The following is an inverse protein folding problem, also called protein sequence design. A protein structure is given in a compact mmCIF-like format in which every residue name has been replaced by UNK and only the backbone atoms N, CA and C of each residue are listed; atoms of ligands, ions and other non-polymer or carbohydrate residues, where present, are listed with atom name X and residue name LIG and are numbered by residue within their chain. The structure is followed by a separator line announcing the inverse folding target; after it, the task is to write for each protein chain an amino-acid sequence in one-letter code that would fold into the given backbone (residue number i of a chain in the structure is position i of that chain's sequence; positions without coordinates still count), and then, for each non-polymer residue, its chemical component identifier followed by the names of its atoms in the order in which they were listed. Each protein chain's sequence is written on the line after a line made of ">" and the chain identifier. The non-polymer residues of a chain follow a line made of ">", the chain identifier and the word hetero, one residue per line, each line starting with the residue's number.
data_IF_247697962687
#
_entry.id   IF_247697962687
#
_cell.length_a   1.000
_cell.length_b   1.000
_cell.length_c   1.000
_cell.angle_alpha   90.00
_cell.angle_beta   90.00
_cell.angle_gamma   90.00
#
_symmetry.space_group_name_H-M   'P 1'
#
loop_
_entity.id
_entity.type
_entity.pdbx_description
1 polymer ?
#
# COMPACT_ATOMS: atom_id res chain seq x y z
N UNK A 1 -6.01 -18.20 -1.23
CA UNK A 1 -6.08 -19.15 0.24
C UNK A 1 -5.06 -20.54 -0.07
N UNK A 2 -5.18 -21.10 -1.36
CA UNK A 2 -4.24 -22.16 -1.85
C UNK A 2 -2.71 -21.62 -1.44
N UNK A 3 -2.59 -20.59 -2.87
CA UNK A 3 -1.04 -20.02 -2.78
C UNK A 3 -0.67 -19.56 -0.96
N UNK A 4 -1.52 -18.63 -0.34
CA UNK A 4 -0.96 -18.40 1.21
C UNK A 4 -0.18 -19.70 1.99
N UNK A 5 -1.54 -20.55 1.70
CA UNK A 5 -1.52 -22.15 2.54
C UNK A 5 -0.23 -22.95 2.46
N UNK A 6 0.19 -22.62 0.65
CA UNK A 6 1.52 -23.09 0.28
C UNK A 6 2.98 -22.70 0.56
N UNK A 7 2.78 -21.79 0.66
CA UNK A 7 3.70 -20.58 0.66
C UNK A 7 4.19 -19.77 2.28
N UNK A 8 3.55 -20.33 3.49
CA UNK A 8 3.39 -19.69 4.85
C UNK A 8 5.27 -19.27 5.03
N UNK A 9 5.93 -20.17 4.93
CA UNK A 9 7.10 -19.80 5.39
C UNK A 9 7.92 -18.63 4.81
N UNK A 10 7.65 -18.28 3.50
CA UNK A 10 7.72 -17.00 2.64
C UNK A 10 6.88 -15.60 2.31
N UNK A 11 5.77 -15.61 3.20
CA UNK A 11 4.90 -15.06 3.23
C UNK A 11 4.72 -14.32 4.62
N UNK A 12 5.39 -13.37 5.20
CA UNK A 12 5.19 -12.63 6.57
C UNK A 12 3.68 -11.59 6.40
N UNK A 13 3.53 -11.21 5.66
CA UNK A 13 1.98 -10.06 5.54
C UNK A 13 1.41 -10.21 4.29
N UNK A 14 0.35 -10.05 4.58
CA UNK A 14 -0.64 -9.79 3.12
C UNK A 14 -1.96 -9.14 3.61
N UNK A 15 -2.19 -8.43 2.39
CA UNK A 15 -4.16 -8.19 2.95
C UNK A 15 -4.75 -8.87 2.07
N UNK A 16 -6.20 -8.55 2.68
CA UNK A 16 -7.37 -9.10 1.87
C UNK A 16 -7.54 -8.23 0.71
N UNK A 17 -8.07 -9.21 -0.14
CA UNK A 17 -8.35 -8.58 -1.67
C UNK A 17 -9.22 -7.63 -1.44
N UNK A 18 -9.26 -6.24 -2.12
CA UNK A 18 -9.56 -4.74 -1.89
C UNK A 18 -10.30 -4.60 -2.93
N UNK A 19 -11.31 -4.00 -2.92
CA UNK A 19 -12.18 -3.47 -4.40
C UNK A 19 -11.97 -2.26 -4.26
N UNK A 20 -11.27 -1.46 -5.16
CA UNK A 20 -11.48 -0.12 -5.43
C UNK A 20 -12.81 0.58 -4.98
N UNK A 21 -13.08 1.40 -4.44
CA UNK A 21 -14.78 2.14 -4.39
C UNK A 21 -15.72 1.30 -3.42
N UNK A 22 -15.36 -0.28 -3.26
CA UNK A 22 -16.56 -0.71 -2.59
C UNK A 22 -15.93 -1.17 -1.21
N UNK A 23 -15.54 -0.69 0.03
CA UNK A 23 -15.38 -1.19 1.20
C UNK A 23 -16.21 -2.10 1.21
N UNK A 24 -17.41 -1.91 1.91
CA UNK A 24 -18.30 -3.51 2.11
C UNK A 24 -17.75 -4.32 0.95
N UNK A 25 -17.60 -4.72 -0.39
CA UNK A 25 -17.11 -6.13 -0.22
C UNK A 25 -15.48 -6.31 0.03
N UNK A 26 -14.70 -4.78 0.01
CA UNK A 26 -13.30 -5.46 0.85
C UNK A 26 -13.72 -6.25 2.30
N UNK A 27 -14.25 -5.67 3.19
CA UNK A 27 -14.36 -6.43 4.60
C UNK A 27 -15.35 -7.77 4.33
N UNK A 28 -15.86 -7.88 3.44
CA UNK A 28 -16.64 -9.06 2.80
C UNK A 28 -15.37 -10.25 3.26
N UNK A 29 -14.25 -9.66 2.05
CA UNK A 29 -13.30 -10.61 2.02
C UNK A 29 -12.04 -10.95 2.78
N UNK A 30 -12.17 -9.24 3.80
CA UNK A 30 -11.53 -9.99 5.24
C UNK A 30 -12.03 -10.72 6.00
N UNK A 31 -13.07 -10.71 6.15
CA UNK A 31 -14.17 -11.76 6.90
C UNK A 31 -14.19 -13.24 6.62
N UNK A 32 -14.13 -13.21 5.23
CA UNK A 32 -14.12 -14.68 4.55
C UNK A 32 -12.59 -15.05 4.78
N UNK A 33 -11.75 -14.24 4.99
CA UNK A 33 -10.16 -14.76 5.43
C UNK A 33 -10.17 -15.44 6.80
N UNK A 34 -10.73 -14.44 7.72
CA UNK A 34 -10.69 -14.46 9.21
C UNK A 34 -11.77 -15.50 9.80
N UNK A 35 -12.15 -15.87 8.79
CA UNK A 35 -13.20 -17.30 9.09
C UNK A 35 -12.58 -18.36 8.96
N UNK A 36 -11.72 -18.61 8.11
CA UNK A 36 -11.06 -19.49 7.66
C UNK A 36 -9.45 -19.92 8.34
N UNK A 37 -9.20 -18.56 9.43
CA UNK A 37 -8.02 -18.71 10.54
C UNK A 37 -6.77 -17.91 9.53
N UNK A 38 -7.00 -16.96 8.73
CA UNK A 38 -6.06 -16.64 7.95
C UNK A 38 -6.13 -14.71 8.44
N UNK A 39 -4.69 -14.39 8.78
CA UNK A 39 -4.67 -12.87 9.52
C UNK A 39 -4.57 -11.63 8.61
N UNK A 40 -5.12 -11.43 7.49
CA UNK A 40 -5.01 -10.45 6.35
C UNK A 40 -4.95 -9.26 6.87
N UNK A 41 -3.69 -8.36 6.40
CA UNK A 41 -3.76 -6.95 7.05
C UNK A 41 -5.32 -6.14 6.07
N UNK A 42 -6.03 -5.66 6.69
CA UNK A 42 -7.04 -4.67 6.61
C UNK A 42 -6.97 -3.79 5.31
N UNK A 43 -7.89 -3.21 4.72
CA UNK A 43 -7.97 -2.48 3.85
C UNK A 43 -8.60 -1.03 4.49
N UNK A 44 -8.04 -0.34 4.37
CA UNK A 44 -9.10 1.35 4.44
C UNK A 44 -8.60 2.39 3.39
N UNK A 45 -10.03 2.42 2.49
CA UNK A 45 -9.65 3.12 1.46
C UNK A 45 -9.89 5.04 1.64
N UNK A 46 -9.51 5.37 1.18
CA UNK A 46 -9.60 6.65 0.97
C UNK A 46 -10.89 7.31 0.48
N UNK A 47 -11.62 7.54 1.09
CA UNK A 47 -13.10 8.69 0.52
C UNK A 47 -13.86 8.94 1.87
N UNK A 48 -15.23 9.09 1.72
CA UNK A 48 -16.11 9.93 2.43
C UNK A 48 -16.66 8.88 3.92
N UNK A 49 -16.54 7.52 3.75
CA UNK A 49 -16.99 6.30 4.49
C UNK A 49 -15.25 6.06 5.10
N UNK A 50 -14.31 5.89 5.02
CA UNK A 50 -13.12 5.53 5.59
C UNK A 50 -13.30 5.57 7.05
N UNK A 51 -13.86 6.68 7.54
CA UNK A 51 -13.82 6.73 9.58
C UNK A 51 -14.64 5.07 9.68
N UNK A 52 -15.57 5.11 9.10
CA UNK A 52 -16.42 4.23 9.64
C UNK A 52 -15.93 2.88 9.22
N UNK A 53 -14.99 2.43 8.55
CA UNK A 53 -14.48 1.04 7.95
C UNK A 53 -13.09 1.03 9.11
N UNK A 54 -12.32 2.05 9.31
CA UNK A 54 -11.44 2.22 10.28
C UNK A 54 -12.02 1.27 11.53
N UNK A 55 -12.61 2.84 12.26
CA UNK A 55 -13.08 2.13 13.34
C UNK A 55 -13.55 0.39 13.59
N UNK A 56 -14.27 -0.04 12.54
CA UNK A 56 -15.01 -1.61 12.20
C UNK A 56 -13.63 -2.44 12.60
N UNK A 57 -12.50 -1.56 12.07
CA UNK A 57 -11.52 -2.67 12.18
C UNK A 57 -11.12 -2.82 13.13
N UNK A 58 -10.29 -1.51 14.14
CA UNK A 58 -10.09 -0.97 15.28
C UNK A 58 -10.71 -1.64 16.31
N UNK A 59 -12.39 -1.88 16.45
CA UNK A 59 -12.78 -2.31 17.64
C UNK A 59 -12.94 -4.18 17.27
N UNK A 60 -12.32 -4.48 15.76
CA UNK A 60 -11.95 -5.73 15.74
C UNK A 60 -10.46 -6.53 16.21
N UNK A 61 -10.11 -5.09 17.00
CA UNK A 61 -8.63 -5.14 17.53
C UNK A 61 -7.31 -5.44 16.49
N UNK A 62 -7.41 -4.97 15.32
CA UNK A 62 -6.33 -4.56 14.09
C UNK A 62 -5.93 -3.86 14.34
N UNK A 63 -4.47 -3.91 14.49
CA UNK A 63 -3.27 -2.86 15.03
C UNK A 63 -2.45 -2.99 14.18
N UNK A 64 -2.65 -3.38 12.33
CA UNK A 64 -2.02 -3.21 11.53
C UNK A 64 -2.90 -2.81 10.36
N UNK A 65 -3.11 -1.53 9.55
CA UNK A 65 -3.90 -1.87 8.69
C UNK A 65 -3.08 -1.08 7.81
N UNK A 66 -3.96 -1.34 6.21
CA UNK A 66 -2.96 -0.83 4.95
C UNK A 66 -3.96 0.32 4.61
N UNK A 67 -3.57 1.51 4.70
CA UNK A 67 -4.35 2.28 3.66
C UNK A 67 -3.94 2.67 1.94
N UNK A 68 -5.36 2.46 1.10
CA UNK A 68 -5.72 2.83 0.18
C UNK A 68 -6.28 3.69 -0.24
N UNK A 69 -6.58 3.80 -2.00
CA UNK A 69 -7.59 4.77 -2.58
C UNK A 69 -6.70 6.25 -2.86
N UNK A 70 -5.49 6.06 -2.48
CA UNK A 70 -4.76 8.03 -2.46
C UNK A 70 -4.14 8.16 -3.34
N UNK A 71 -3.71 7.02 -4.35
CA UNK A 71 -2.85 6.72 -5.95
C UNK A 71 -3.64 8.09 -6.83
N UNK A 72 -5.14 7.51 -7.26
CA UNK A 72 -5.67 8.48 -8.22
C UNK A 72 -6.33 9.90 -7.07
N UNK A 73 -5.70 9.88 -6.13
CA UNK A 73 -6.38 11.62 -5.75
C UNK A 73 -5.42 12.33 -6.37
N UNK A 74 -5.93 13.55 -6.91
CA UNK A 74 -5.29 14.64 -7.53
C UNK A 74 -4.61 15.27 -6.20
N UNK A 75 -5.20 16.15 -5.46
CA UNK A 75 -4.72 16.84 -4.80
C UNK A 75 -3.67 16.36 -3.58
N UNK A 76 -2.46 15.76 -4.11
CA UNK A 76 -1.71 15.01 -3.01
C UNK A 76 -1.47 15.54 -1.77
N UNK A 77 -1.53 16.96 -1.53
CA UNK A 77 -1.50 17.43 -0.04
C UNK A 77 -3.06 17.05 0.57
N UNK A 78 -4.00 16.66 0.16
CA UNK A 78 -5.51 16.05 1.02
C UNK A 78 -4.65 14.85 1.27
N UNK A 79 -4.69 13.92 0.30
CA UNK A 79 -4.18 12.69 0.42
C UNK A 79 -3.10 12.60 1.62
N UNK A 80 -2.07 13.32 1.65
CA UNK A 80 -1.01 13.45 2.81
C UNK A 80 -1.60 14.13 3.93
N UNK A 81 -2.62 15.00 4.43
CA UNK A 81 -2.97 15.41 5.12
C UNK A 81 -4.26 13.56 6.56
N UNK A 82 -4.81 13.29 5.28
CA UNK A 82 -5.55 12.51 5.77
C UNK A 82 -4.73 11.16 6.08
N UNK A 83 -3.88 10.71 5.88
CA UNK A 83 -2.41 9.81 6.23
C UNK A 83 -2.48 10.66 7.70
N UNK A 84 -2.13 11.82 7.60
CA UNK A 84 -1.29 12.13 8.54
C UNK A 84 -2.08 12.74 9.89
N UNK A 85 -3.53 12.70 9.21
CA UNK A 85 -4.36 12.52 10.60
C UNK A 85 -4.55 11.33 10.87
N UNK A 86 -4.85 10.05 10.43
CA UNK A 86 -5.51 8.82 11.24
C UNK A 86 -3.99 8.42 12.15
N UNK A 87 -2.48 8.31 11.14
CA UNK A 87 -1.62 8.13 11.71
C UNK A 87 -1.29 8.73 13.74
N UNK A 88 -1.67 10.16 13.60
CA UNK A 88 -1.85 10.75 14.87
C UNK A 88 -3.00 10.88 15.63
N UNK A 89 -4.56 10.05 15.34
CA UNK A 89 -5.63 9.78 15.97
C UNK A 89 -5.38 8.34 16.41
N UNK A 90 -4.45 7.56 16.02
CA UNK A 90 -4.41 6.07 16.51
C UNK A 90 -2.79 5.63 16.26
N UNK A 91 -1.96 6.55 17.32
CA UNK A 91 -0.70 6.33 17.83
C UNK A 91 -0.21 4.52 17.96
N UNK A 92 -1.58 3.94 18.22
CA UNK A 92 -0.68 2.18 18.29
C UNK A 92 -0.96 1.72 16.95
N UNK A 93 -2.04 2.13 15.80
CA UNK A 93 -1.86 1.63 14.93
C UNK A 93 -0.55 1.86 13.89
N UNK A 94 0.19 0.20 13.58
CA UNK A 94 0.45 0.60 11.77
C UNK A 94 0.15 0.50 10.84
N UNK A 95 0.07 1.66 10.55
CA UNK A 95 -0.08 1.61 9.32
C UNK A 95 0.81 1.37 7.84
N UNK A 96 0.34 0.77 6.89
CA UNK A 96 1.05 0.82 5.62
C UNK A 96 0.50 1.30 4.36
N UNK A 97 1.21 2.95 3.75
CA UNK A 97 0.72 3.31 2.77
C UNK A 97 0.76 2.06 1.24
N UNK A 98 -0.64 2.29 0.65
CA UNK A 98 -0.24 1.54 -0.75
C UNK A 98 -0.03 2.53 -2.09
N UNK A 99 0.77 2.01 -2.40
CA UNK A 99 1.03 2.47 -4.09
C UNK A 99 1.94 3.71 -3.89
N UNK A 100 2.53 3.67 -2.57
CA UNK A 100 2.78 5.64 -2.46
C UNK A 100 4.27 5.16 -1.92
N UNK A 101 5.13 5.56 -2.77
CA UNK A 101 6.47 6.32 -1.54
C UNK A 101 7.33 7.31 -2.38
N UNK A 102 6.57 8.70 -2.24
CA UNK A 102 6.55 9.56 -2.31
C UNK A 102 7.22 10.63 -1.16
N UNK A 103 8.33 11.37 -1.25
CA UNK A 103 9.08 11.43 -0.18
C UNK A 103 8.46 12.59 0.53
N UNK A 104 7.69 12.98 0.03
CA UNK A 104 6.96 14.68 0.85
C UNK A 104 5.93 13.86 1.14
N UNK A 105 5.42 12.64 1.54
CA UNK A 105 4.00 12.04 1.69
C UNK A 105 4.64 11.25 3.13
N UNK A 106 6.37 10.90 2.69
CA UNK A 106 7.47 10.25 4.04
C UNK A 106 7.64 11.15 5.02
N UNK A 107 8.22 12.36 4.25
CA UNK A 107 8.79 12.96 5.35
C UNK A 107 7.68 14.22 6.07
N UNK A 108 6.40 13.87 5.80
CA UNK A 108 5.15 14.36 6.54
C UNK A 108 4.20 13.18 7.41
N UNK A 109 4.15 12.10 6.96
CA UNK A 109 3.10 11.14 7.59
C UNK A 109 4.13 10.25 8.49
N UNK A 110 3.87 9.73 9.60
CA UNK A 110 4.64 8.73 10.54
C UNK A 110 3.38 7.48 9.53
N UNK A 111 4.08 6.54 8.85
CA UNK A 111 4.03 5.78 8.31
C UNK A 111 4.90 4.31 8.25
N UNK A 112 4.03 3.11 9.42
CA UNK A 112 4.63 1.94 9.40
C UNK A 112 5.72 1.74 8.12
N UNK A 113 5.25 2.00 7.11
CA UNK A 113 5.55 0.94 5.58
C UNK A 113 4.86 1.71 4.63
N UNK A 114 5.55 1.42 3.22
CA UNK A 114 4.99 1.71 2.50
C UNK A 114 5.64 0.86 0.97
N UNK A 115 5.08 0.74 -0.11
CA UNK A 115 4.87 0.00 -1.16
C UNK A 115 4.73 1.17 -2.23
N UNK A 116 5.35 0.70 -3.57
CA UNK A 116 5.19 1.39 -4.78
C UNK A 116 5.79 0.51 -5.23
N UNK A 117 4.93 0.36 -6.88
CA UNK A 117 5.56 -0.18 -8.20
C UNK A 117 6.13 0.81 -8.98
N UNK A 118 5.79 1.75 -8.81
CA UNK A 118 6.44 3.38 -9.83
C UNK A 118 8.03 3.20 -10.50
N UNK A 119 8.58 2.52 -9.40
CA UNK A 119 10.12 2.24 -9.92
C UNK A 119 9.92 1.02 -11.66
N UNK A 120 9.06 0.58 -11.52
CA UNK A 120 8.57 -1.10 -12.18
C UNK A 120 8.41 -0.23 -13.70
N UNK A 121 6.77 0.57 -13.21
CA UNK A 121 6.18 1.38 -14.11
C UNK A 121 6.82 1.88 -15.23
N UNK A 122 8.14 3.12 -14.56
CA UNK A 122 8.47 3.89 -14.91
C UNK A 122 9.56 3.16 -15.96
N UNK A 123 10.11 2.31 -15.77
CA UNK A 123 10.74 1.25 -16.62
C UNK A 123 10.50 0.69 -17.95
N UNK A 124 8.85 0.48 -17.41
CA UNK A 124 8.30 -0.46 -18.44
C UNK A 124 8.40 0.82 -19.56
N UNK A 125 7.80 2.33 -19.26
CA UNK A 125 7.61 3.63 -19.92
C UNK A 125 9.04 3.73 -20.63
N UNK A 126 10.14 3.42 -20.06
CA UNK A 126 11.25 3.99 -21.01
C UNK A 126 12.20 4.90 -20.00
N UNK A 127 11.63 5.05 -19.22
CA UNK A 127 12.12 6.01 -18.18
C UNK A 127 13.16 5.30 -17.52
N UNK A 128 14.76 5.72 -17.02
CA UNK A 128 15.19 7.05 -17.39
C UNK A 128 15.59 6.89 -19.14
N UNK A 129 15.41 8.09 -19.74
CA UNK A 129 15.81 8.54 -20.99
C UNK A 129 17.15 7.75 -21.59
N UNK A 130 18.03 7.82 -20.53
CA UNK A 130 19.51 7.62 -20.79
C UNK A 130 19.71 6.21 -20.75
N UNK A 131 18.95 5.20 -20.39
CA UNK A 131 19.08 3.98 -20.49
C UNK A 131 18.05 3.51 -22.09
N UNK A 132 18.44 3.24 -22.88
CA UNK A 132 18.24 3.17 -24.19
C UNK A 132 17.86 1.91 -25.01
N UNK A 133 16.67 1.36 -25.58
CA UNK A 133 16.36 0.25 -25.98
C UNK A 133 15.14 -0.27 -25.37
N UNK A 134 14.58 -1.06 -26.37
CA UNK A 134 13.31 -1.93 -25.83
C UNK A 134 13.06 -3.21 -25.25
N UNK A 135 14.53 -4.07 -25.47
CA UNK A 135 14.69 -5.20 -24.75
C UNK A 135 14.13 -5.44 -23.51
N UNK A 136 14.03 -6.45 -23.37
CA UNK A 136 13.72 -7.15 -21.72
C UNK A 136 15.15 -6.42 -20.93
N UNK A 137 16.29 -6.78 -21.62
CA UNK A 137 17.31 -6.41 -20.62
C UNK A 137 17.68 -4.80 -20.04
N UNK A 138 17.24 -4.17 -20.83
CA UNK A 138 17.01 -2.42 -21.24
C UNK A 138 15.85 -2.30 -20.54
N UNK A 139 14.33 -2.61 -20.30
CA UNK A 139 13.71 -2.74 -19.14
C UNK A 139 14.83 -3.16 -17.80
N UNK A 140 15.22 -4.40 -17.52
CA UNK A 140 15.44 -4.51 -16.28
C UNK A 140 16.14 -3.41 -15.99
N UNK A 141 17.32 -3.12 -16.29
CA UNK A 141 18.53 -2.28 -16.29
C UNK A 141 17.62 -1.02 -15.55
N UNK A 142 16.66 -0.54 -16.19
CA UNK A 142 16.50 0.78 -16.12
C UNK A 142 15.32 0.70 -14.54
N UNK A 143 14.37 -0.25 -14.44
CA UNK A 143 14.10 -1.00 -13.26
C UNK A 143 15.13 -0.60 -12.15
N UNK A 144 16.10 -1.41 -12.30
CA UNK A 144 16.97 -1.92 -11.64
C UNK A 144 17.51 -0.12 -10.86
N UNK A 145 18.29 0.75 -11.94
CA UNK A 145 18.23 1.85 -11.59
C UNK A 145 16.67 2.77 -10.88
N UNK A 146 16.37 2.81 -11.21
CA UNK A 146 15.01 3.16 -10.51
C UNK A 146 14.33 2.85 -8.90
N UNK A 147 14.52 1.73 -9.04
CA UNK A 147 14.58 0.92 -7.45
C UNK A 147 15.60 1.37 -6.73
N UNK A 148 16.89 1.25 -7.24
CA UNK A 148 18.10 1.85 -6.32
C UNK A 148 17.65 3.68 -5.41
N UNK A 149 17.12 4.15 -6.31
CA UNK A 149 16.94 5.76 -6.07
C UNK A 149 15.73 5.96 -5.41
N UNK A 150 14.56 4.40 -5.69
CA UNK A 150 13.57 5.49 -4.54
C UNK A 150 14.01 4.44 -2.64
N UNK A 151 14.87 3.48 -3.11
CA UNK A 151 15.44 2.98 -1.86
C UNK A 151 16.53 3.87 -1.42
N UNK A 152 17.33 4.88 -2.19
CA UNK A 152 17.92 6.29 -1.41
C UNK A 152 16.81 7.06 -1.01
N UNK A 153 15.88 7.05 -0.98
CA UNK A 153 14.70 8.37 -0.46
C UNK A 153 14.12 7.42 0.57
N UNK A 154 14.51 6.48 1.17
CA UNK A 154 13.50 5.67 2.30
C UNK A 154 15.01 5.76 3.56
N UNK A 155 15.96 5.91 2.99
CA UNK A 155 17.34 5.75 4.03
C UNK A 155 17.62 7.55 4.72
#
# INVERSE_FOLDING_TARGET
>A
MKYIEGNKEYISHYMNLDVFGDNQMSYDYYQILKRKGFSPIPVVQYGDDYQEWLDKYYHHGERFMALGGTVPVKNKWEASEWVRLLSWQYPEVKFHLLGSSSRKILDYCDVYSVDSSTWFMMAIMGKPNHIKGTSRLAKLERAKFNLRKELELVV
#
